data_IF_364469338321
#
_entry.id   IF_364469338321
#
_cell.length_a   1.000
_cell.length_b   1.000
_cell.length_c   1.000
_cell.angle_alpha   90.00
_cell.angle_beta   90.00
_cell.angle_gamma   90.00
#
_symmetry.space_group_name_H-M   'P 1'
#
loop_
_entity.id
_entity.type
_entity.pdbx_description
1 polymer ?
#
# COMPACT_ATOMS: atom_id res chain seq x y z
N UNK A 1 -15.24 14.15 -22.45
CA UNK A 1 -14.36 12.58 -21.43
C UNK A 1 -15.30 11.37 -21.37
N UNK A 2 -15.09 10.64 -22.29
CA UNK A 2 -15.58 9.10 -22.75
C UNK A 2 -14.70 8.21 -21.45
N UNK A 3 -15.07 8.30 -20.38
CA UNK A 3 -14.12 7.14 -19.94
C UNK A 3 -14.55 5.80 -20.04
N UNK A 4 -14.41 4.93 -20.66
CA UNK A 4 -14.48 3.72 -21.56
C UNK A 4 -14.38 3.15 -19.65
N UNK A 5 -15.66 1.90 -19.98
CA UNK A 5 -15.85 1.57 -18.44
C UNK A 5 -14.89 0.35 -17.93
N UNK A 6 -14.41 -0.18 -19.35
CA UNK A 6 -13.08 -0.45 -18.62
C UNK A 6 -11.75 0.01 -17.84
N UNK A 7 -11.07 1.37 -18.11
CA UNK A 7 -10.19 1.67 -17.65
C UNK A 7 -10.98 2.35 -16.26
N UNK A 8 -12.34 2.54 -16.04
CA UNK A 8 -12.38 2.47 -14.91
C UNK A 8 -12.13 1.19 -13.56
N UNK A 9 -12.73 0.06 -14.22
CA UNK A 9 -12.30 -1.17 -13.62
C UNK A 9 -10.84 -1.95 -13.20
N UNK A 10 -9.92 -1.09 -14.36
CA UNK A 10 -8.83 -1.41 -14.28
C UNK A 10 -7.89 -0.37 -13.26
N UNK A 11 -8.18 1.20 -13.43
CA UNK A 11 -7.97 1.66 -11.93
C UNK A 11 -8.32 1.64 -11.01
N UNK A 12 -9.41 0.95 -10.42
CA UNK A 12 -10.11 0.30 -9.25
C UNK A 12 -9.18 -0.69 -8.60
N UNK A 13 -8.87 -1.75 -9.43
CA UNK A 13 -7.88 -2.82 -9.16
C UNK A 13 -6.99 -2.02 -8.62
N UNK A 14 -6.38 -1.47 -9.36
CA UNK A 14 -4.97 -0.88 -9.08
C UNK A 14 -4.74 -0.30 -7.55
N UNK A 15 -6.05 0.57 -7.16
CA UNK A 15 -5.97 1.47 -6.07
C UNK A 15 -6.33 0.22 -4.76
N UNK A 16 -7.39 -0.67 -5.07
CA UNK A 16 -7.27 -2.09 -4.32
C UNK A 16 -5.75 -2.61 -4.01
N UNK A 17 -5.12 -3.15 -4.38
CA UNK A 17 -4.22 -3.49 -4.68
C UNK A 17 -2.91 -2.35 -4.03
N UNK A 18 -2.84 -1.35 -4.10
CA UNK A 18 -2.04 -0.23 -3.62
C UNK A 18 -2.65 -0.47 -1.67
N UNK A 19 -3.81 -0.47 -1.80
CA UNK A 19 -4.08 -0.54 -0.46
C UNK A 19 -3.95 -1.69 0.57
N UNK A 20 -3.75 -2.91 -0.29
CA UNK A 20 -3.10 -4.28 0.30
C UNK A 20 -1.80 -4.32 0.40
N UNK A 21 -1.34 -3.89 -0.22
CA UNK A 21 0.36 -3.26 -0.05
C UNK A 21 0.72 -2.56 0.95
N UNK A 22 -0.31 -1.55 1.33
CA UNK A 22 0.12 -0.61 2.67
C UNK A 22 -0.73 -1.50 4.18
N UNK A 23 -1.49 -2.50 3.95
CA UNK A 23 -2.22 -2.92 4.98
C UNK A 23 -1.16 -4.35 5.20
N UNK A 24 -0.95 -4.95 4.07
CA UNK A 24 -0.05 -5.92 4.26
C UNK A 24 1.35 -6.46 5.84
N UNK A 25 1.96 -5.26 5.82
CA UNK A 25 2.63 -5.70 6.92
C UNK A 25 1.79 -5.50 8.75
N UNK A 26 0.41 -4.97 8.47
CA UNK A 26 -1.02 -4.66 9.84
C UNK A 26 -1.32 -6.12 9.88
N UNK A 27 -1.55 -6.60 8.45
CA UNK A 27 -2.11 -8.16 8.62
C UNK A 27 -1.31 -9.28 9.27
N UNK A 28 -0.09 -9.04 8.58
CA UNK A 28 1.39 -10.12 9.01
C UNK A 28 1.37 -10.29 10.40
N UNK A 29 1.78 -8.72 10.70
CA UNK A 29 2.27 -8.62 12.37
C UNK A 29 1.22 -8.93 13.09
N UNK A 30 -0.46 -9.02 12.75
CA UNK A 30 -1.37 -8.79 13.50
C UNK A 30 -1.18 -7.85 14.87
N UNK A 31 -0.77 -7.09 14.43
CA UNK A 31 -0.64 -5.69 15.54
C UNK A 31 -0.53 -4.48 14.97
N UNK A 32 -1.37 -3.43 15.21
CA UNK A 32 -0.74 -2.20 14.97
C UNK A 32 0.27 -2.06 15.84
N UNK A 33 1.49 -0.83 15.17
CA UNK A 33 2.46 -0.44 15.66
C UNK A 33 2.89 -0.23 17.10
N UNK A 34 3.17 -1.06 17.97
CA UNK A 34 2.85 -0.77 19.44
C UNK A 34 5.01 -1.12 19.90
N UNK A 35 5.73 -0.26 20.21
CA UNK A 35 6.80 -0.39 20.38
C UNK A 35 7.14 -0.68 21.89
N UNK A 36 6.09 -1.20 22.57
CA UNK A 36 6.29 -1.67 24.08
C UNK A 36 5.98 -3.55 23.76
N UNK A 37 6.13 -3.65 22.53
CA UNK A 37 5.32 -5.26 21.89
C UNK A 37 6.55 -5.91 21.46
N UNK A 38 7.35 -5.10 20.83
CA UNK A 38 7.99 -5.75 19.73
C UNK A 38 9.70 -5.19 20.25
N UNK A 39 10.79 -6.40 20.52
CA UNK A 39 11.71 -6.68 21.21
C UNK A 39 13.20 -5.99 19.91
N UNK A 40 13.61 -4.72 20.92
CA UNK A 40 14.83 -4.23 20.20
C UNK A 40 15.21 -4.11 18.32
N UNK A 41 15.97 -4.84 18.34
CA UNK A 41 16.35 -4.74 16.79
C UNK A 41 14.96 -5.71 16.01
N UNK A 42 14.10 -5.93 16.11
CA UNK A 42 12.93 -6.04 15.31
C UNK A 42 12.42 -4.68 15.14
N UNK A 43 12.36 -3.87 15.98
CA UNK A 43 11.54 -2.82 15.75
C UNK A 43 11.62 -1.94 14.75
N UNK A 44 13.06 -2.14 14.46
CA UNK A 44 13.41 -1.67 12.90
C UNK A 44 13.46 -2.01 11.81
N UNK A 45 13.41 -3.47 12.04
CA UNK A 45 12.85 -4.13 10.49
C UNK A 45 11.39 -3.96 10.27
N UNK A 46 10.48 -3.73 11.49
CA UNK A 46 9.18 -3.77 11.10
C UNK A 46 9.00 -2.34 10.90
N UNK A 47 9.54 -1.05 11.63
CA UNK A 47 9.40 0.20 10.90
C UNK A 47 9.75 -0.04 9.54
N UNK A 48 10.50 -0.11 9.21
CA UNK A 48 11.69 0.03 7.61
C UNK A 48 10.41 -1.24 6.78
N UNK A 49 10.16 -1.82 6.87
CA UNK A 49 9.15 -2.53 6.15
C UNK A 49 7.47 -2.07 6.23
N UNK A 50 7.03 -1.68 7.17
CA UNK A 50 5.68 -0.50 7.06
C UNK A 50 6.06 0.30 6.44
N UNK A 51 7.22 1.08 6.71
CA UNK A 51 7.46 2.41 5.59
C UNK A 51 7.54 2.01 4.38
N UNK A 52 8.18 1.06 3.43
CA UNK A 52 8.67 0.67 2.33
C UNK A 52 6.92 -0.45 1.54
N UNK A 53 6.14 -0.54 2.41
CA UNK A 53 5.02 -0.91 2.09
C UNK A 53 4.19 -0.03 1.47
N UNK A 54 4.31 1.13 2.24
CA UNK A 54 3.57 2.50 2.71
C UNK A 54 4.23 3.32 0.85
N UNK A 55 5.40 3.33 0.96
CA UNK A 55 5.87 4.12 -0.25
C UNK A 55 5.05 3.58 -1.80
N UNK A 56 5.15 2.07 -1.55
CA UNK A 56 5.32 1.14 -2.66
C UNK A 56 3.90 1.09 -2.79
N UNK A 57 2.85 0.76 -1.83
CA UNK A 57 1.61 1.14 -1.62
C UNK A 57 1.05 2.67 -3.15
N UNK A 58 1.69 3.40 -2.27
CA UNK A 58 1.38 4.80 -2.78
C UNK A 58 1.81 5.05 -4.12
N UNK A 59 3.12 4.52 -4.36
CA UNK A 59 3.59 4.31 -6.34
C UNK A 59 2.68 3.38 -6.94
N UNK A 60 2.20 2.90 -6.24
CA UNK A 60 1.42 2.07 -7.25
C UNK A 60 0.03 2.49 -8.07
N UNK A 61 -0.68 3.40 -6.43
CA UNK A 61 -1.77 3.99 -6.73
C UNK A 61 -1.60 5.75 -7.73
N UNK A 62 -0.34 5.96 -7.50
CA UNK A 62 0.29 7.12 -8.27
C UNK A 62 0.44 6.98 -9.73
N UNK A 63 1.17 5.73 -10.20
CA UNK A 63 1.03 5.18 -11.11
C UNK A 63 -0.15 4.60 -11.84
N UNK A 64 -1.22 4.26 -11.44
CA UNK A 64 -2.29 4.38 -11.72
C UNK A 64 -3.32 5.16 -12.29
N UNK A 65 -2.70 6.66 -11.08
CA UNK A 65 -3.65 8.04 -12.00
C UNK A 65 -3.38 7.97 -13.00
N UNK A 66 -1.74 8.24 -13.10
CA UNK A 66 -0.52 8.72 -14.01
C UNK A 66 -1.11 7.79 -15.53
N UNK A 67 -1.34 6.55 -14.98
CA UNK A 67 -1.84 5.89 -16.60
C UNK A 67 -3.25 5.90 -17.25
N UNK A 68 -4.39 6.31 -15.95
CA UNK A 68 -5.85 6.65 -16.63
C UNK A 68 -5.90 7.42 -16.76
N UNK A 69 -5.51 8.63 -15.96
CA UNK A 69 -5.93 10.14 -15.94
C UNK A 69 -4.88 11.42 -16.74
N UNK A 70 -4.12 10.65 -17.37
CA UNK A 70 -2.63 11.51 -18.65
C UNK A 70 -3.72 10.98 -20.12
#
# INVERSE_FOLDING_TARGET
MKLDSQKIRTFSICCAIGVLIILSPIIITGRLYNENKIMGGLLISEFVMRTSCFMIGLLVIYDAIKTHFK
#
